data_IF_913226592612
#
_entry.id   IF_913226592612
#
_cell.length_a   1.000
_cell.length_b   1.000
_cell.length_c   1.000
_cell.angle_alpha   90.00
_cell.angle_beta   90.00
_cell.angle_gamma   90.00
#
_symmetry.space_group_name_H-M   'P 1'
#
loop_
_entity.id
_entity.type
_entity.pdbx_description
1 polymer ?
#
# COMPACT_ATOMS: atom_id res chain seq x y z
N UNK A 1 -37.45 -31.44 34.44
CA UNK A 1 -36.26 -31.23 34.19
C UNK A 1 -35.57 -30.78 32.65
N UNK A 2 -36.00 -28.99 32.52
CA UNK A 2 -35.24 -28.08 31.55
C UNK A 2 -33.99 -27.99 30.68
N UNK A 3 -33.39 -28.67 30.09
CA UNK A 3 -32.31 -28.80 29.73
C UNK A 3 -32.19 -28.04 28.67
N UNK A 4 -32.19 -26.38 29.35
CA UNK A 4 -31.02 -25.28 28.56
C UNK A 4 -30.15 -25.27 27.78
N UNK A 5 -30.23 -25.97 25.92
CA UNK A 5 -28.92 -25.49 25.52
C UNK A 5 -28.24 -24.51 25.38
N UNK A 6 -26.82 -24.07 25.53
CA UNK A 6 -26.28 -22.66 25.88
C UNK A 6 -25.69 -22.74 24.16
N UNK A 7 -26.15 -21.96 22.97
CA UNK A 7 -25.49 -22.05 21.55
C UNK A 7 -24.78 -21.10 22.11
N UNK A 8 -23.48 -21.61 21.98
CA UNK A 8 -22.24 -20.80 21.40
C UNK A 8 -22.46 -20.20 20.20
N UNK A 9 -22.62 -19.16 19.84
CA UNK A 9 -22.16 -18.12 18.73
C UNK A 9 -21.01 -18.13 18.60
N UNK A 10 -19.76 -19.01 18.15
CA UNK A 10 -18.87 -18.32 17.71
C UNK A 10 -18.87 -17.47 16.63
N UNK A 11 -18.15 -16.19 16.98
CA UNK A 11 -17.70 -15.02 16.32
C UNK A 11 -17.02 -15.53 15.25
N UNK A 12 -16.73 -16.07 14.10
CA UNK A 12 -15.77 -16.66 12.93
C UNK A 12 -15.20 -15.37 12.64
N UNK A 13 -14.01 -14.78 12.99
CA UNK A 13 -12.77 -13.82 12.39
C UNK A 13 -13.14 -14.30 11.27
N UNK A 14 -13.78 -13.72 10.14
CA UNK A 14 -14.19 -13.15 8.78
C UNK A 14 -12.45 -13.43 8.20
N UNK A 15 -11.76 -14.21 7.86
CA UNK A 15 -10.34 -14.55 7.00
C UNK A 15 -10.81 -13.75 5.99
N UNK A 16 -9.67 -12.95 5.62
CA UNK A 16 -9.25 -12.17 4.01
C UNK A 16 -9.25 -13.56 3.25
N UNK A 17 -10.11 -13.30 1.98
CA UNK A 17 -9.61 -14.53 0.75
C UNK A 17 -8.68 -14.94 0.24
N UNK A 18 -7.28 -13.72 0.20
CA UNK A 18 -6.72 -13.26 -0.16
C UNK A 18 -6.11 -12.06 0.92
N UNK A 19 -4.77 -12.76 1.55
CA UNK A 19 -3.69 -11.61 1.95
C UNK A 19 -2.51 -11.19 1.93
N UNK A 20 -1.35 -10.45 1.70
CA UNK A 20 -0.20 -10.17 1.73
C UNK A 20 0.04 -9.30 3.18
N UNK A 21 1.12 -9.86 3.77
CA UNK A 21 1.87 -9.67 5.32
C UNK A 21 2.75 -8.68 5.03
N UNK A 22 2.20 -7.29 4.09
CA UNK A 22 3.03 -6.24 3.44
C UNK A 22 3.01 -5.65 5.12
N UNK A 23 4.35 -4.89 5.22
CA UNK A 23 4.63 -4.28 6.43
C UNK A 23 4.04 -2.56 6.48
N UNK A 24 3.40 -2.35 7.29
CA UNK A 24 2.74 -0.72 7.39
C UNK A 24 3.88 0.28 8.01
N UNK A 25 4.07 1.27 7.06
CA UNK A 25 4.65 2.30 7.25
C UNK A 25 3.97 3.68 7.40
N UNK A 26 4.16 4.78 8.24
CA UNK A 26 3.51 6.32 7.64
C UNK A 26 4.31 6.94 6.92
N UNK A 27 3.98 8.02 6.35
CA UNK A 27 4.75 8.89 5.42
C UNK A 27 5.42 9.59 6.65
N UNK A 28 6.94 9.86 6.08
CA UNK A 28 7.26 10.64 7.23
C UNK A 28 7.12 12.46 7.26
N UNK A 29 6.55 12.91 5.89
CA UNK A 29 5.60 14.41 5.27
C UNK A 29 4.64 14.05 4.83
N UNK A 30 3.91 14.96 4.84
CA UNK A 30 2.55 15.35 4.31
C UNK A 30 2.43 14.52 2.67
N UNK A 31 3.43 14.72 1.96
CA UNK A 31 3.59 14.97 0.70
C UNK A 31 4.17 13.42 0.50
N UNK A 32 4.61 12.69 1.05
CA UNK A 32 5.47 11.19 0.88
C UNK A 32 4.76 10.28 0.67
N UNK A 33 3.59 9.93 0.62
CA UNK A 33 2.96 8.52 0.32
C UNK A 33 3.27 7.87 -0.72
N UNK A 34 3.69 8.40 -2.15
CA UNK A 34 4.35 7.81 -2.86
C UNK A 34 5.97 6.96 -2.12
N UNK A 35 6.86 7.89 -1.66
CA UNK A 35 7.77 6.96 -1.07
C UNK A 35 8.14 6.04 -0.17
N UNK A 36 6.31 6.53 0.94
CA UNK A 36 5.92 5.04 1.82
C UNK A 36 5.79 3.74 1.48
N UNK A 37 4.49 4.41 0.23
CA UNK A 37 4.23 2.88 -0.13
C UNK A 37 5.41 2.06 -0.82
N UNK A 38 6.05 3.19 -1.90
CA UNK A 38 7.57 2.28 -2.06
C UNK A 38 8.06 1.69 -1.20
N UNK A 39 7.96 2.33 -0.01
CA UNK A 39 8.99 1.35 1.38
C UNK A 39 8.25 0.41 1.69
N UNK A 40 7.06 0.03 2.03
CA UNK A 40 5.92 -0.79 2.60
C UNK A 40 6.33 -2.13 1.68
N UNK A 41 6.18 -2.11 -0.10
CA UNK A 41 6.57 -2.99 -0.88
C UNK A 41 7.98 -3.65 -1.14
N UNK A 42 9.00 -2.51 -0.81
CA UNK A 42 10.26 -2.70 -0.35
C UNK A 42 10.44 -3.74 0.49
N UNK A 43 10.35 -3.09 1.99
CA UNK A 43 9.80 -3.66 3.25
C UNK A 43 9.64 -5.52 2.86
N UNK A 44 8.49 -5.55 1.95
CA UNK A 44 7.73 -6.89 1.76
C UNK A 44 8.29 -7.99 1.20
N UNK A 45 9.65 -7.30 0.01
CA UNK A 45 10.35 -8.29 -0.53
C UNK A 45 11.65 -8.80 0.16
N UNK A 46 12.03 -7.70 1.00
CA UNK A 46 13.45 -7.34 1.24
C UNK A 46 13.75 -7.78 3.06
N UNK A 47 12.44 -7.66 3.23
CA UNK A 47 12.41 -7.69 5.08
C UNK A 47 12.59 -5.87 5.37
N UNK A 48 11.90 -5.80 6.34
CA UNK A 48 11.92 -4.47 6.99
C UNK A 48 13.57 -3.28 7.31
N UNK A 49 14.46 -5.27 7.92
CA UNK A 49 15.87 -4.31 8.13
C UNK A 49 16.89 -4.17 7.06
N UNK A 50 16.65 -4.42 5.97
CA UNK A 50 16.71 -4.27 4.55
C UNK A 50 16.22 -2.83 4.06
N UNK A 51 15.07 -2.49 4.26
CA UNK A 51 14.55 -1.11 3.69
C UNK A 51 15.00 -0.03 3.74
N UNK A 52 15.81 1.24 3.13
CA UNK A 52 16.28 2.43 3.43
C UNK A 52 14.84 3.03 3.91
N UNK A 53 15.64 4.32 4.66
CA UNK A 53 14.60 5.41 5.47
C UNK A 53 14.32 5.99 3.73
N UNK A 54 12.69 6.01 4.19
CA UNK A 54 11.98 7.38 3.21
C UNK A 54 13.03 8.43 2.56
N UNK A 55 13.32 8.91 3.74
CA UNK A 55 14.54 10.18 2.92
C UNK A 55 16.14 9.97 2.25
N UNK A 56 16.14 8.59 2.31
CA UNK A 56 17.35 8.42 1.54
C UNK A 56 16.82 8.12 0.37
N UNK A 57 15.72 7.03 0.52
CA UNK A 57 14.99 7.16 -0.95
C UNK A 57 14.45 8.05 -1.50
N UNK A 58 13.99 9.28 -1.33
CA UNK A 58 14.26 10.84 -1.80
C UNK A 58 15.40 10.99 -2.41
N UNK A 59 16.71 10.75 -1.94
CA UNK A 59 17.52 10.92 -2.09
C UNK A 59 18.34 10.57 -3.26
N UNK A 60 18.23 9.24 -3.55
CA UNK A 60 18.05 8.14 -4.44
C UNK A 60 17.03 8.75 -5.39
N UNK A 61 16.19 9.40 -5.75
CA UNK A 61 15.08 10.15 -7.10
C UNK A 61 16.09 10.72 -7.19
N UNK A 62 16.40 11.95 -6.41
CA UNK A 62 16.41 13.31 -6.60
C UNK A 62 18.00 13.27 -7.22
N UNK A 63 18.58 12.23 -6.98
CA UNK A 63 20.15 12.23 -7.30
C UNK A 63 20.93 13.24 -6.50
N UNK A 64 20.06 13.43 -5.32
CA UNK A 64 21.06 14.60 -3.94
C UNK A 64 22.24 13.86 -3.33
N UNK A 65 22.95 14.59 -2.88
CA UNK A 65 24.21 13.99 -2.30
C UNK A 65 23.17 13.15 -0.65
N UNK A 66 24.36 12.68 -0.57
CA UNK A 66 23.99 11.37 0.92
C UNK A 66 23.65 12.53 2.07
N UNK A 67 22.83 12.22 2.66
CA UNK A 67 21.91 12.17 3.73
C UNK A 67 21.86 13.86 4.01
N UNK A 68 20.89 14.17 2.66
CA UNK A 68 20.95 15.54 2.38
C UNK A 68 19.15 15.90 2.51
N UNK A 69 18.71 14.82 2.16
CA UNK A 69 17.44 14.47 2.73
C UNK A 69 16.60 14.41 4.15
N UNK A 70 17.60 13.22 4.30
CA UNK A 70 17.86 13.06 6.03
C UNK A 70 18.15 13.87 6.94
N UNK A 71 18.71 14.55 6.79
CA UNK A 71 18.87 15.58 7.79
C UNK A 71 17.63 16.48 8.23
N UNK A 72 18.28 17.80 8.98
CA UNK A 72 16.79 18.93 9.51
C UNK A 72 16.48 19.58 7.97
N UNK A 73 15.07 18.50 7.34
CA UNK A 73 14.44 19.53 7.07
C UNK A 73 14.83 20.42 5.79
N UNK A 74 15.78 19.84 4.72
CA UNK A 74 15.71 20.38 3.60
C UNK A 74 14.33 20.64 2.53
N UNK A 75 14.12 21.63 2.38
CA UNK A 75 12.51 22.24 1.45
C UNK A 75 12.75 21.59 0.06
N UNK A 76 13.27 21.34 -0.79
CA UNK A 76 13.62 20.51 -2.36
C UNK A 76 13.31 19.19 -1.72
N UNK A 77 13.89 18.58 -0.98
CA UNK A 77 13.07 17.36 -0.59
C UNK A 77 11.58 16.58 -0.43
N UNK A 78 11.02 18.17 0.15
CA UNK A 78 9.57 18.07 0.55
C UNK A 78 8.68 17.94 -1.00
N UNK A 79 8.35 17.14 -1.72
CA UNK A 79 7.64 16.89 -2.81
C UNK A 79 6.86 15.73 -3.14
N UNK A 80 6.04 15.80 -3.93
CA UNK A 80 5.39 14.89 -4.54
C UNK A 80 5.88 13.94 -5.14
N UNK A 81 6.04 12.63 -5.98
CA UNK A 81 6.44 11.72 -6.60
C UNK A 81 5.46 11.03 -7.64
N UNK A 82 6.01 10.43 -8.85
CA UNK A 82 5.03 10.20 -9.85
C UNK A 82 5.04 8.27 -9.47
N UNK A 83 4.17 7.73 -9.97
CA UNK A 83 4.33 6.43 -10.61
C UNK A 83 5.60 5.47 -10.68
N UNK A 84 6.11 6.48 -11.68
CA UNK A 84 7.44 6.11 -12.44
C UNK A 84 8.54 6.26 -11.11
N UNK A 85 8.68 6.79 -10.39
CA UNK A 85 9.65 7.05 -9.34
C UNK A 85 9.44 6.69 -7.98
N UNK A 86 7.94 5.62 -8.03
CA UNK A 86 7.49 4.51 -7.17
C UNK A 86 8.07 3.07 -7.33
N UNK A 87 8.01 2.96 -9.19
CA UNK A 87 7.97 1.38 -10.05
C UNK A 87 10.00 1.56 -9.97
N UNK A 88 10.41 3.15 -9.99
CA UNK A 88 12.26 2.92 -9.91
C UNK A 88 12.51 2.53 -8.33
N UNK A 89 12.21 3.23 -7.69
CA UNK A 89 12.43 3.18 -6.34
C UNK A 89 12.07 0.92 -6.00
N UNK A 90 11.03 0.73 -6.19
CA UNK A 90 11.12 -0.70 -6.25
C UNK A 90 11.89 -1.79 -6.37
N UNK A 91 12.01 -0.95 -7.94
CA UNK A 91 12.96 -2.28 -9.21
C UNK A 91 14.75 -1.58 -8.33
N UNK A 92 15.09 -0.48 -7.86
CA UNK A 92 16.09 -0.25 -7.43
C UNK A 92 16.69 -0.67 -6.03
N UNK A 93 15.48 -0.51 -4.83
CA UNK A 93 15.94 -0.92 -3.29
C UNK A 93 15.37 -2.77 -3.57
N UNK A 94 14.19 -2.25 -4.06
CA UNK A 94 13.56 -3.95 -3.52
C UNK A 94 13.83 -5.21 -4.80
N UNK A 95 14.29 -4.59 -5.83
CA UNK A 95 14.93 -6.00 -6.75
C UNK A 95 13.54 -6.71 -7.73
N UNK A 96 12.32 -5.82 -7.49
CA UNK A 96 11.04 -6.49 -8.23
C UNK A 96 11.12 -5.14 -9.21
N UNK A 97 10.34 -5.91 -10.69
CA UNK A 97 9.74 -4.89 -11.37
C UNK A 97 8.44 -5.00 -11.34
N UNK A 98 7.91 -3.51 -11.79
CA UNK A 98 6.54 -3.42 -11.85
C UNK A 98 5.71 -3.09 -12.94
N UNK A 99 4.26 -4.24 -13.46
CA UNK A 99 3.55 -3.51 -14.00
C UNK A 99 2.59 -2.83 -14.08
N UNK A 100 2.38 -1.13 -14.69
CA UNK A 100 1.30 -0.54 -14.90
C UNK A 100 -0.16 -1.03 -15.04
N UNK A 101 -1.05 -0.85 -14.35
CA UNK A 101 -2.64 -2.03 -14.26
C UNK A 101 -3.46 -0.53 -14.34
N UNK A 102 -4.67 -0.36 -15.23
CA UNK A 102 -5.77 -0.09 -14.44
C UNK A 102 -6.62 -0.45 -12.93
N UNK A 103 -7.98 -0.09 -12.72
CA UNK A 103 -8.52 0.16 -11.46
C UNK A 103 -9.19 -1.36 -11.80
N UNK A 104 -9.12 -2.61 -11.00
CA UNK A 104 -9.36 -3.99 -11.57
C UNK A 104 -10.50 -4.45 -10.38
N UNK A 105 -11.23 -5.54 -10.72
CA UNK A 105 -12.29 -5.61 -10.46
C UNK A 105 -11.70 -6.96 -9.11
N UNK A 106 -12.59 -7.31 -8.31
CA UNK A 106 -12.13 -7.49 -6.94
C UNK A 106 -11.77 -9.05 -7.25
N UNK A 107 -12.14 -10.12 -8.69
CA UNK A 107 -11.79 -11.20 -8.71
C UNK A 107 -10.48 -11.79 -9.45
N UNK A 108 -9.89 -10.25 -9.74
CA UNK A 108 -8.49 -10.12 -10.13
C UNK A 108 -7.49 -9.18 -9.11
N UNK A 109 -8.21 -8.62 -8.39
CA UNK A 109 -7.48 -8.09 -7.06
C UNK A 109 -7.16 -9.96 -6.07
N UNK A 110 -8.06 -9.96 -6.21
CA UNK A 110 -7.87 -11.60 -5.44
C UNK A 110 -7.43 -12.39 -5.77
N UNK A 111 -7.05 -12.69 -7.52
CA UNK A 111 -5.91 -13.67 -8.18
C UNK A 111 -4.55 -12.70 -8.21
N UNK A 112 -4.75 -11.46 -8.28
CA UNK A 112 -3.39 -10.51 -7.99
C UNK A 112 -2.51 -10.79 -6.68
N UNK A 113 -3.43 -11.30 -5.33
CA UNK A 113 -2.45 -11.15 -3.87
C UNK A 113 -2.61 -12.46 -3.92
N UNK A 114 -3.44 -13.21 -4.40
CA UNK A 114 -3.03 -14.85 -4.18
C UNK A 114 -1.74 -15.29 -4.92
N UNK A 115 -0.98 -14.81 -6.04
CA UNK A 115 0.01 -14.59 -6.85
C UNK A 115 1.06 -14.13 -5.81
N UNK A 116 1.01 -13.36 -4.90
CA UNK A 116 1.93 -12.62 -4.31
C UNK A 116 2.35 -11.66 -4.28
N UNK A 117 1.34 -10.49 -4.97
CA UNK A 117 1.81 -9.26 -5.85
C UNK A 117 0.96 -8.86 -5.29
N UNK A 118 1.38 -7.71 -4.56
CA UNK A 118 0.71 -6.55 -3.84
C UNK A 118 0.33 -5.48 -5.49
N UNK A 119 -0.79 -4.41 -4.57
CA UNK A 119 -0.88 -3.83 -5.59
C UNK A 119 -0.99 -1.92 -4.38
N UNK A 120 -0.20 -1.20 -5.35
CA UNK A 120 -0.65 -0.09 -5.51
C UNK A 120 -1.71 0.83 -6.29
N UNK A 121 -2.49 1.52 -5.38
CA UNK A 121 -3.29 2.31 -5.82
C UNK A 121 -3.13 3.74 -5.88
N UNK A 122 -3.27 4.43 -6.86
CA UNK A 122 -3.41 5.82 -6.42
C UNK A 122 -5.00 6.46 -6.94
N UNK A 123 -5.14 7.20 -5.79
CA UNK A 123 -6.70 7.50 -5.80
C UNK A 123 -6.59 9.04 -5.80
N UNK A 124 -7.88 9.61 -6.35
CA UNK A 124 -8.53 10.92 -5.98
C UNK A 124 -8.86 11.21 -4.78
N UNK A 125 -7.82 12.19 -3.91
CA UNK A 125 -8.54 12.96 -2.21
C UNK A 125 -8.93 14.01 -2.90
N UNK A 126 -9.49 14.75 -3.60
CA UNK A 126 -9.81 16.09 -3.44
C UNK A 126 -9.91 16.55 -5.17
N UNK A 127 -9.88 17.60 -5.46
CA UNK A 127 -10.02 17.98 -6.60
C UNK A 127 -8.90 18.47 -7.34
N UNK A 128 -8.30 18.29 -6.97
CA UNK A 128 -6.24 18.59 -7.86
C UNK A 128 -5.55 17.70 -6.71
N UNK A 129 -5.80 16.80 -6.09
CA UNK A 129 -4.94 16.35 -5.15
C UNK A 129 -4.90 14.69 -5.33
N UNK A 130 -4.00 13.78 -5.02
CA UNK A 130 -3.94 12.41 -5.16
C UNK A 130 -2.91 11.65 -4.53
N UNK A 131 -3.41 10.59 -3.93
CA UNK A 131 -2.62 9.65 -2.93
C UNK A 131 -2.04 8.30 -3.22
N UNK A 132 -1.57 7.86 -2.32
CA UNK A 132 -0.62 6.40 -3.29
C UNK A 132 -1.31 5.23 -1.98
N UNK A 133 -1.76 4.66 -2.02
CA UNK A 133 -2.26 3.65 -0.70
C UNK A 133 -1.67 2.29 -1.86
N UNK A 134 -1.39 1.21 -0.48
CA UNK A 134 -1.16 -0.32 -1.23
C UNK A 134 -2.27 -1.20 -0.81
N UNK A 135 -2.82 -1.77 -1.52
CA UNK A 135 -3.95 -2.77 -1.58
C UNK A 135 -3.32 -4.40 -1.07
N UNK A 136 -3.50 -4.62 -0.03
CA UNK A 136 -2.72 -5.71 0.63
C UNK A 136 -3.89 -7.44 0.60
N UNK A 137 -4.71 -6.62 1.02
CA UNK A 137 -5.94 -7.95 1.18
C UNK A 137 -7.08 -7.56 0.04
N UNK A 138 -7.74 -8.60 -0.03
CA UNK A 138 -9.19 -8.65 -0.08
C UNK A 138 -10.20 -9.43 0.67
N UNK A 139 -11.39 -9.32 1.23
CA UNK A 139 -12.42 -10.34 1.70
C UNK A 139 -13.15 -10.30 0.59
N UNK A 140 -13.66 -11.51 -0.05
CA UNK A 140 -14.63 -11.57 -1.29
C UNK A 140 -15.99 -11.45 -0.17
N UNK A 141 -16.99 -11.39 -1.31
CA UNK A 141 -18.51 -11.29 -0.62
C UNK A 141 -19.36 -10.58 -1.28
N UNK A 142 -20.46 -10.79 -1.48
CA UNK A 142 -21.62 -9.78 -1.76
C UNK A 142 -21.11 -8.14 -1.50
N UNK A 143 -20.51 -7.76 -0.92
CA UNK A 143 -19.86 -6.46 -0.93
C UNK A 143 -18.46 -6.54 -0.14
N UNK A 144 -17.55 -6.47 -1.32
CA UNK A 144 -16.06 -7.00 -0.78
C UNK A 144 -15.24 -5.94 -0.28
N UNK A 145 -14.70 -6.51 0.46
CA UNK A 145 -13.80 -5.30 1.70
C UNK A 145 -11.79 -5.44 1.09
N UNK A 146 -11.39 -4.49 0.66
CA UNK A 146 -10.04 -4.31 0.25
C UNK A 146 -9.43 -4.03 1.63
N UNK A 147 -7.70 -4.73 2.26
CA UNK A 147 -7.29 -4.54 3.26
C UNK A 147 -6.61 -3.18 2.82
N UNK A 148 -6.43 -2.74 3.40
CA UNK A 148 -5.32 -1.17 2.98
C UNK A 148 -4.30 -0.61 3.75
N UNK A 149 -3.03 -0.81 3.29
CA UNK A 149 -2.26 0.06 4.16
C UNK A 149 -1.99 1.35 3.07
N UNK A 150 -2.96 2.41 4.31
CA UNK A 150 -2.45 4.04 4.00
C UNK A 150 -1.18 4.75 4.41
N UNK A 151 -0.15 5.11 3.90
CA UNK A 151 0.43 5.86 4.59
C UNK A 151 -0.11 7.12 5.40
N UNK A 152 -0.81 7.85 4.94
CA UNK A 152 -1.47 8.53 6.28
C UNK A 152 -2.32 8.15 7.57
N UNK A 153 -2.75 6.90 7.21
CA UNK A 153 -3.13 6.40 8.63
C UNK A 153 -1.99 5.63 9.20
N UNK A 154 -2.64 5.99 11.00
CA UNK A 154 -1.62 5.23 11.77
C UNK A 154 -1.45 4.21 12.07
N UNK A 155 -2.42 2.95 11.38
CA UNK A 155 -2.69 1.63 10.67
C UNK A 155 -3.55 1.02 10.00
N UNK A 156 -3.33 -0.10 9.60
CA UNK A 156 -3.90 -0.63 8.30
C UNK A 156 -5.07 -0.57 8.45
N UNK A 157 -6.42 -0.53 7.36
CA UNK A 157 -7.76 -0.36 8.06
C UNK A 157 -8.51 -1.13 6.24
N UNK A 158 -9.91 -1.28 6.54
CA UNK A 158 -10.60 -2.16 5.63
C UNK A 158 -11.85 -1.06 4.79
N UNK A 159 -11.89 -1.50 3.67
CA UNK A 159 -12.50 -0.31 3.15
C UNK A 159 -13.59 -1.52 1.82
N UNK A 160 -14.66 -0.94 1.79
CA UNK A 160 -15.70 -1.08 0.95
C UNK A 160 -14.79 -1.39 -0.56
N UNK A 161 -14.77 -2.39 -1.28
CA UNK A 161 -14.24 -2.30 -2.89
C UNK A 161 -14.89 -1.29 -3.38
N UNK A 162 -16.20 -0.77 -3.61
CA UNK A 162 -17.10 0.15 -4.91
C UNK A 162 -16.45 1.41 -4.41
N UNK A 163 -16.11 1.90 -2.63
CA UNK A 163 -15.66 3.28 -2.60
C UNK A 163 -13.92 3.49 -2.88
N UNK A 164 -13.36 2.53 -2.90
CA UNK A 164 -12.40 2.93 -3.72
C UNK A 164 -12.42 2.79 -4.97
N UNK A 165 -12.85 2.10 -5.72
CA UNK A 165 -13.04 1.80 -6.60
C UNK A 165 -13.68 3.15 -7.59
N UNK A 166 -14.41 4.30 -6.88
CA UNK A 166 -14.81 5.30 -7.04
C UNK A 166 -13.31 6.62 -6.83
N UNK A 167 -12.69 6.21 -6.59
CA UNK A 167 -11.03 7.61 -6.23
C UNK A 167 -10.39 6.90 -6.89
N UNK A 168 -9.80 5.19 -7.67
CA UNK A 168 -9.15 4.85 -8.43
C UNK A 168 -8.87 5.07 -9.26
N UNK A 169 -7.72 5.69 -9.93
CA UNK A 169 -7.57 6.47 -11.23
C UNK A 169 -6.29 5.08 -11.85
N UNK A 170 -5.37 5.07 -11.47
CA UNK A 170 -4.30 4.44 -11.89
C UNK A 170 -3.45 3.73 -10.86
N UNK A 171 -2.75 2.68 -10.98
CA UNK A 171 -2.27 1.16 -10.53
C UNK A 171 -0.70 0.71 -10.80
N UNK A 172 -0.08 0.26 -10.37
CA UNK A 172 0.62 -0.96 -10.30
C UNK A 172 0.64 -1.81 -9.35
N UNK A 173 1.21 -3.24 -10.45
CA UNK A 173 1.19 -4.62 -9.65
C UNK A 173 2.75 -4.32 -9.88
N UNK A 174 3.23 -5.21 -8.59
CA UNK A 174 4.59 -5.43 -8.56
C UNK A 174 4.51 -6.82 -8.12
N UNK A 175 5.58 -7.75 -9.31
CA UNK A 175 5.94 -8.49 -9.88
C UNK A 175 6.93 -9.67 -8.28
#
# INVERSE_FOLDING_TARGET
MLFIGASLFFCGMAKADAFLNVPHFQQQTPVWCWVAAAQQIIAYKRGVAATPPQCSMVEAVDGASPSMCCGVGHPGCVHTGSFVQVANLIAYFGGSFSSYVLPANPYVIENTLNSGRPILAQIVTGSASTHVVVIRGIQMGPNPLLLINDPMAPAPYQIPFSHLASLWIDGIVVN
#
